data_IF_306993186226
#
_entry.id   IF_306993186226
#
_cell.length_a   1.000
_cell.length_b   1.000
_cell.length_c   1.000
_cell.angle_alpha   90.00
_cell.angle_beta   90.00
_cell.angle_gamma   90.00
#
_symmetry.space_group_name_H-M   'P 1'
#
loop_
_entity.id
_entity.type
_entity.pdbx_description
1 polymer ?
#
# COMPACT_ATOMS: atom_id res chain seq x y z
N UNK A 1 11.03 17.42 3.77
CA UNK A 1 10.76 18.77 3.64
C UNK A 1 9.00 19.30 4.46
N UNK A 2 8.16 18.94 4.10
CA UNK A 2 6.93 18.99 4.38
C UNK A 2 6.44 19.33 5.95
N UNK A 3 6.84 18.27 6.31
CA UNK A 3 7.14 18.07 7.94
C UNK A 3 7.90 19.15 8.55
N UNK A 4 9.38 19.64 8.19
CA UNK A 4 10.17 20.24 8.70
C UNK A 4 9.79 21.59 8.52
N UNK A 5 8.77 22.20 7.37
CA UNK A 5 8.39 23.22 7.41
C UNK A 5 6.93 23.30 8.52
N UNK A 6 6.50 22.39 8.61
CA UNK A 6 4.79 22.83 9.76
C UNK A 6 5.16 22.23 10.36
N UNK A 7 5.95 21.34 11.17
CA UNK A 7 6.23 20.74 12.85
C UNK A 7 5.60 22.04 13.88
N UNK A 8 6.82 23.01 13.08
CA UNK A 8 6.49 24.09 14.71
C UNK A 8 4.62 24.75 14.96
N UNK A 9 4.38 24.82 13.52
CA UNK A 9 2.76 25.25 13.48
C UNK A 9 1.96 24.07 14.30
N UNK A 10 2.25 22.95 13.74
CA UNK A 10 1.11 21.51 13.95
C UNK A 10 1.15 21.87 15.70
N UNK A 11 2.76 21.75 16.74
CA UNK A 11 2.51 22.04 17.94
C UNK A 11 2.23 23.16 18.53
N UNK A 12 1.52 23.52 18.13
CA UNK A 12 0.96 25.11 18.70
C UNK A 12 0.37 24.33 19.43
N UNK A 13 -0.52 25.35 20.48
CA UNK A 13 -1.63 25.11 20.89
C UNK A 13 -2.69 26.60 19.95
N UNK A 14 -3.84 25.22 20.19
CA UNK A 14 -5.35 26.15 19.14
C UNK A 14 -5.92 26.74 20.02
N UNK A 15 -6.43 28.08 20.47
CA UNK A 15 -6.99 28.93 21.47
C UNK A 15 -8.68 28.06 20.95
N UNK A 16 -9.73 28.01 21.73
CA UNK A 16 -10.88 27.32 21.45
C UNK A 16 -12.13 28.42 22.17
N UNK A 17 -13.44 28.65 21.91
CA UNK A 17 -14.25 29.59 22.15
C UNK A 17 -14.61 28.41 23.57
N UNK A 18 -14.72 29.16 24.52
CA UNK A 18 -15.78 28.86 25.79
C UNK A 18 -17.10 28.79 25.83
N UNK A 19 -17.67 28.26 26.12
CA UNK A 19 -19.22 28.32 26.51
C UNK A 19 -19.64 29.95 27.65
N UNK A 20 -20.85 30.05 27.54
CA UNK A 20 -21.18 31.42 28.23
C UNK A 20 -20.76 31.31 30.00
N UNK A 21 -21.34 29.97 30.74
CA UNK A 21 -20.31 29.66 32.19
C UNK A 21 -19.07 29.62 31.84
N UNK A 22 -18.24 29.62 31.06
CA UNK A 22 -16.82 29.82 31.38
C UNK A 22 -16.30 30.83 30.25
N UNK A 23 -17.29 31.81 30.02
CA UNK A 23 -17.04 33.10 29.29
C UNK A 23 -15.20 33.97 29.83
N UNK A 24 -15.02 34.18 31.33
CA UNK A 24 -13.99 34.52 31.75
C UNK A 24 -12.66 33.47 31.34
N UNK A 25 -12.64 32.48 30.92
CA UNK A 25 -11.60 31.29 30.84
C UNK A 25 -11.07 30.94 29.56
N UNK A 26 -9.85 30.82 28.92
CA UNK A 26 -9.21 30.71 27.92
C UNK A 26 -9.20 29.50 27.63
N UNK A 27 -10.38 28.27 26.80
CA UNK A 27 -9.70 27.36 26.11
C UNK A 27 -8.62 26.83 25.34
N UNK A 28 -8.12 25.90 25.40
CA UNK A 28 -7.15 25.33 24.33
C UNK A 28 -7.15 24.31 24.23
N UNK A 29 -6.80 24.08 22.81
CA UNK A 29 -6.24 22.65 22.86
C UNK A 29 -4.63 22.13 22.05
N UNK A 30 -4.47 21.28 22.78
CA UNK A 30 -2.91 21.25 22.43
C UNK A 30 -2.33 19.81 22.19
N UNK A 31 -1.52 19.41 21.11
CA UNK A 31 -1.25 18.09 20.45
C UNK A 31 -0.12 18.03 21.19
N UNK A 32 0.00 16.50 22.11
CA UNK A 32 0.61 15.81 22.88
C UNK A 32 1.25 14.64 22.27
N UNK A 33 2.64 14.20 22.20
CA UNK A 33 2.86 12.60 22.04
C UNK A 33 1.57 11.87 22.28
N UNK A 34 1.83 10.64 21.93
CA UNK A 34 1.71 9.12 22.50
C UNK A 34 2.38 8.78 23.68
N UNK A 35 3.86 8.59 23.19
CA UNK A 35 4.49 7.79 23.81
C UNK A 35 5.78 7.63 22.94
N UNK A 36 5.40 5.84 23.60
CA UNK A 36 5.90 4.69 22.46
C UNK A 36 5.07 4.21 21.81
N UNK A 37 5.84 4.37 20.48
CA UNK A 37 4.82 3.85 19.06
C UNK A 37 5.88 2.59 18.76
N UNK A 38 4.94 1.66 17.95
CA UNK A 38 5.44 0.50 17.03
C UNK A 38 4.99 0.60 15.75
N UNK A 39 5.82 0.42 15.25
CA UNK A 39 5.55 1.28 13.16
C UNK A 39 6.02 -0.56 13.02
N UNK A 40 4.71 -0.95 11.88
CA UNK A 40 5.15 -2.49 11.66
C UNK A 40 5.05 -2.37 9.98
N UNK A 41 6.01 -2.33 9.09
CA UNK A 41 6.15 -2.00 7.65
C UNK A 41 5.64 -2.99 6.78
N UNK A 42 5.45 -2.87 5.58
CA UNK A 42 5.17 -4.04 4.79
C UNK A 42 6.32 -4.49 4.16
N UNK A 43 6.41 -4.72 2.61
CA UNK A 43 7.63 -5.52 1.91
C UNK A 43 7.75 -4.61 0.90
N UNK A 44 6.36 -4.35 -0.09
CA UNK A 44 6.50 -3.57 -1.59
C UNK A 44 6.87 -2.06 -1.87
N UNK A 45 6.89 -1.46 -0.59
CA UNK A 45 8.02 -0.18 -0.40
C UNK A 45 8.52 0.43 0.85
N UNK A 46 9.35 -1.04 1.21
CA UNK A 46 9.83 -1.09 2.56
C UNK A 46 10.66 0.41 2.98
N UNK A 47 11.40 1.04 2.69
CA UNK A 47 11.63 2.36 2.41
C UNK A 47 10.80 3.62 3.07
N UNK A 48 9.84 3.77 2.09
CA UNK A 48 9.07 4.38 2.01
C UNK A 48 7.64 4.40 2.89
N UNK A 49 7.06 3.46 3.18
CA UNK A 49 6.42 2.51 4.08
C UNK A 49 6.54 2.67 5.52
N UNK A 50 8.13 2.85 5.83
CA UNK A 50 9.03 2.38 6.79
C UNK A 50 8.99 3.89 7.60
N UNK A 51 9.63 4.93 6.60
CA UNK A 51 10.53 6.32 6.74
C UNK A 51 8.82 7.38 7.35
N UNK A 52 8.72 7.27 6.32
CA UNK A 52 7.13 8.30 6.21
C UNK A 52 6.68 8.12 7.46
N UNK A 53 5.96 7.18 8.19
CA UNK A 53 5.21 7.14 9.23
C UNK A 53 6.16 6.86 10.66
N UNK A 54 7.54 6.88 10.34
CA UNK A 54 8.58 7.39 11.23
C UNK A 54 8.80 8.52 11.43
N UNK A 55 8.89 9.43 10.27
CA UNK A 55 9.12 10.88 10.37
C UNK A 55 8.35 11.58 10.89
N UNK A 56 6.59 10.96 10.84
CA UNK A 56 5.51 11.91 11.49
C UNK A 56 5.38 11.52 12.95
N UNK A 57 5.89 10.25 13.57
CA UNK A 57 5.74 9.52 14.92
C UNK A 57 6.83 10.22 15.80
N UNK A 58 7.84 10.72 15.37
CA UNK A 58 9.19 11.59 15.68
C UNK A 58 9.26 13.07 15.72
N UNK A 59 8.49 14.02 14.21
CA UNK A 59 7.75 15.29 14.64
C UNK A 59 6.79 15.02 15.79
N UNK A 60 6.09 14.04 16.48
CA UNK A 60 4.92 14.27 17.25
C UNK A 60 5.93 14.30 18.68
N UNK A 61 6.70 14.09 18.53
CA UNK A 61 7.58 13.55 20.26
C UNK A 61 7.56 12.27 20.43
N UNK A 62 7.10 11.19 20.03
CA UNK A 62 7.13 9.97 20.13
C UNK A 62 8.94 9.12 20.02
N UNK A 63 8.63 7.89 20.57
CA UNK A 63 9.54 7.07 20.64
C UNK A 63 9.39 6.36 19.62
N UNK A 64 10.50 5.43 18.81
CA UNK A 64 9.86 4.69 17.97
C UNK A 64 10.66 3.76 17.66
N UNK A 65 9.93 2.16 17.61
CA UNK A 65 9.82 0.84 17.56
C UNK A 65 9.71 0.38 16.08
N UNK A 66 10.60 0.19 15.31
CA UNK A 66 10.19 -0.17 14.00
C UNK A 66 10.56 -2.01 13.73
N UNK A 67 9.00 -2.48 13.27
CA UNK A 67 9.05 -3.96 12.57
C UNK A 67 9.39 -4.16 10.96
N UNK A 68 9.86 -3.81 10.11
CA UNK A 68 10.16 -4.33 9.02
C UNK A 68 9.53 -5.76 8.70
N UNK A 69 9.50 -5.74 7.26
CA UNK A 69 8.93 -6.99 6.85
C UNK A 69 10.42 -7.97 6.47
N UNK A 70 9.94 -9.00 7.21
CA UNK A 70 10.87 -10.06 6.71
C UNK A 70 10.88 -10.46 4.92
N UNK A 71 9.89 -10.21 4.70
CA UNK A 71 9.90 -10.58 3.26
C UNK A 71 10.99 -9.77 2.33
N UNK A 72 11.42 -8.37 2.58
CA UNK A 72 12.55 -7.48 2.07
C UNK A 72 13.90 -7.83 2.88
N UNK A 73 14.31 -8.55 3.14
CA UNK A 73 15.72 -8.41 3.92
C UNK A 73 16.64 -7.50 4.20
N UNK A 74 17.52 -7.38 2.80
CA UNK A 74 18.11 -6.76 2.18
C UNK A 74 17.96 -5.09 3.27
N UNK A 75 16.52 -4.81 2.37
CA UNK A 75 15.96 -3.74 3.02
C UNK A 75 16.15 -3.33 4.27
N UNK A 76 15.51 -4.35 4.96
CA UNK A 76 15.42 -4.29 6.88
C UNK A 76 16.83 -4.14 6.86
N UNK A 77 17.88 -4.97 6.68
CA UNK A 77 18.86 -4.39 7.15
C UNK A 77 19.67 -3.31 6.92
N UNK A 78 19.77 -2.80 5.90
CA UNK A 78 20.04 -1.42 5.35
C UNK A 78 18.71 -0.21 6.30
N UNK A 79 17.89 -0.30 6.19
CA UNK A 79 16.76 0.53 7.48
C UNK A 79 17.35 0.26 8.79
N UNK A 80 17.88 -0.57 9.18
CA UNK A 80 18.32 -1.00 10.60
C UNK A 80 19.81 -0.37 10.88
N UNK A 81 20.42 -0.26 9.84
CA UNK A 81 22.13 0.55 9.71
C UNK A 81 21.45 1.94 9.26
N UNK A 82 20.87 2.44 8.42
CA UNK A 82 19.99 3.88 8.50
C UNK A 82 19.59 4.50 10.16
N UNK A 83 18.75 3.60 10.37
CA UNK A 83 18.24 4.26 12.31
C UNK A 83 19.62 3.91 12.99
N UNK A 84 20.54 2.92 13.29
CA UNK A 84 20.97 2.92 14.22
C UNK A 84 22.55 4.17 14.37
N UNK A 85 22.99 4.55 12.48
CA UNK A 85 23.81 5.35 12.74
C UNK A 85 23.10 6.91 12.65
N UNK A 86 21.82 7.59 12.45
CA UNK A 86 20.61 8.38 12.67
C UNK A 86 20.13 8.70 14.18
N UNK A 87 20.01 7.45 14.25
CA UNK A 87 19.11 8.13 16.17
C UNK A 87 19.99 7.02 17.13
N UNK A 88 19.85 8.13 18.12
CA UNK A 88 19.81 7.10 19.80
C UNK A 88 18.58 5.72 20.03
N UNK A 89 19.19 4.78 19.98
CA UNK A 89 18.59 3.65 20.15
C UNK A 89 17.32 3.53 21.08
N UNK A 90 17.52 4.52 22.17
CA UNK A 90 16.19 4.90 22.56
C UNK A 90 15.31 5.57 22.32
N UNK A 91 15.85 6.65 21.23
CA UNK A 91 14.76 7.52 20.32
C UNK A 91 13.66 6.11 19.12
N UNK A 92 14.79 5.72 18.64
CA UNK A 92 14.64 4.85 17.43
C UNK A 92 15.39 3.59 17.58
N UNK A 93 14.28 2.68 17.61
CA UNK A 93 14.79 0.86 17.57
C UNK A 93 14.34 0.13 16.47
N UNK A 94 15.04 -0.66 15.66
CA UNK A 94 14.28 -1.69 14.61
C UNK A 94 14.81 -3.19 15.37
N UNK A 95 14.09 -4.17 15.16
CA UNK A 95 13.64 -5.20 15.44
C UNK A 95 13.05 -5.83 14.06
N UNK A 96 14.25 -6.43 13.30
CA UNK A 96 14.14 -7.89 12.68
C UNK A 96 13.65 -8.87 13.25
N UNK A 97 13.22 -9.90 11.89
CA UNK A 97 12.74 -10.81 12.09
C UNK A 97 11.38 -11.24 11.55
N UNK A 98 10.72 -12.40 11.86
CA UNK A 98 9.62 -13.06 10.82
C UNK A 98 8.44 -13.00 12.33
N UNK A 99 7.59 -13.89 11.73
CA UNK A 99 6.05 -14.04 12.43
C UNK A 99 6.39 -14.39 14.01
N UNK A 100 7.60 -14.89 14.83
CA UNK A 100 7.55 -14.66 15.88
C UNK A 100 8.11 -13.57 16.87
N UNK A 101 9.53 -12.54 15.90
CA UNK A 101 9.26 -11.31 16.66
C UNK A 101 7.97 -10.52 16.14
N UNK A 102 7.21 -10.71 15.26
CA UNK A 102 5.84 -9.73 15.31
C UNK A 102 4.43 -9.92 16.34
N UNK A 103 4.71 -11.70 16.56
CA UNK A 103 3.99 -11.97 17.92
C UNK A 103 4.05 -11.77 18.71
N UNK A 104 5.54 -11.52 19.13
CA UNK A 104 6.26 -10.71 20.22
C UNK A 104 6.09 -9.38 20.55
N UNK A 105 6.45 -8.66 20.12
CA UNK A 105 6.02 -7.43 19.35
C UNK A 105 4.42 -6.59 20.15
N UNK A 106 3.57 -7.57 19.23
CA UNK A 106 1.94 -7.43 19.54
C UNK A 106 1.51 -8.14 21.10
N UNK A 107 2.65 -8.30 21.81
CA UNK A 107 1.96 -8.76 23.29
C UNK A 107 2.71 -7.85 23.85
N UNK A 108 3.67 -6.96 23.30
CA UNK A 108 3.80 -5.73 24.39
C UNK A 108 3.14 -4.37 24.74
N UNK A 109 3.07 -3.63 25.73
CA UNK A 109 2.61 -2.85 26.08
C UNK A 109 3.18 -1.61 25.22
N UNK A 110 2.02 -1.17 24.07
CA UNK A 110 2.28 -0.32 23.17
C UNK A 110 1.25 1.48 23.68
N UNK A 111 1.83 2.85 23.40
CA UNK A 111 1.45 4.21 22.88
C UNK A 111 0.46 4.04 22.33
N UNK A 112 1.09 3.52 21.00
CA UNK A 112 0.30 3.75 19.42
C UNK A 112 1.01 2.26 18.67
N UNK A 113 0.12 2.07 17.95
CA UNK A 113 0.92 1.04 16.71
C UNK A 113 -0.22 1.94 15.44
N UNK A 114 0.69 1.43 14.34
CA UNK A 114 0.74 2.07 13.38
C UNK A 114 1.32 0.82 12.61
N UNK A 115 -0.02 0.11 11.87
CA UNK A 115 0.30 -1.12 11.02
C UNK A 115 0.27 -0.64 9.47
N UNK A 116 1.08 -1.34 8.51
CA UNK A 116 0.03 -1.36 7.05
C UNK A 116 0.79 -2.85 6.64
N UNK A 117 -0.42 -3.40 5.99
CA UNK A 117 -0.24 -4.42 5.53
C UNK A 117 -1.59 -5.03 4.42
N UNK A 118 -1.78 -6.53 5.24
CA UNK A 118 -3.36 -6.92 4.63
C UNK A 118 -4.00 -7.33 5.71
N UNK A 119 -5.68 -6.94 5.43
CA UNK A 119 -6.60 -6.87 6.12
C UNK A 119 -6.77 -8.41 7.05
N UNK A 120 -6.49 -9.51 7.11
CA UNK A 120 -6.38 -10.31 8.54
C UNK A 120 -5.29 -10.24 9.24
N UNK A 121 -3.98 -9.15 8.88
CA UNK A 121 -3.35 -9.17 9.76
C UNK A 121 -3.20 -8.21 10.64
N UNK A 122 -3.89 -7.11 10.12
CA UNK A 122 -4.47 -5.90 10.42
C UNK A 122 -5.55 -6.34 11.57
N UNK A 123 -6.58 -6.77 11.26
CA UNK A 123 -7.38 -7.43 12.21
C UNK A 123 -6.27 -8.41 13.76
N UNK A 124 -5.65 -9.37 13.31
CA UNK A 124 -4.84 -9.80 14.29
C UNK A 124 -4.33 -8.51 15.18
N UNK A 125 -3.52 -7.53 14.56
CA UNK A 125 -3.17 -5.99 15.45
C UNK A 125 -3.88 -5.46 16.10
N UNK A 126 -5.45 -4.61 15.68
CA UNK A 126 -6.24 -4.55 16.21
C UNK A 126 -7.08 -5.32 17.53
N UNK A 127 -6.67 -6.98 17.45
CA UNK A 127 -7.44 -7.94 18.49
C UNK A 127 -6.07 -7.72 19.63
N UNK A 128 -5.23 -7.87 19.35
CA UNK A 128 -3.66 -7.73 20.20
C UNK A 128 -3.78 -6.14 20.70
N UNK A 129 -4.20 -5.34 20.13
CA UNK A 129 -3.69 -4.17 20.55
C UNK A 129 -5.20 -3.74 21.90
N UNK A 130 -6.29 -4.13 21.68
CA UNK A 130 -7.31 -4.06 22.31
C UNK A 130 -7.32 -4.33 23.60
N UNK A 131 -6.15 -5.79 24.00
CA UNK A 131 -6.27 -6.03 25.86
C UNK A 131 -5.68 -4.43 26.30
N UNK A 132 -4.54 -3.76 25.60
CA UNK A 132 -4.03 -2.54 26.12
C UNK A 132 -4.68 -1.29 25.86
N UNK A 133 -5.79 -1.44 25.45
CA UNK A 133 -6.30 0.19 25.15
C UNK A 133 -6.10 0.50 24.18
N UNK A 134 -4.65 0.12 23.54
CA UNK A 134 -3.32 0.49 22.16
C UNK A 134 -4.45 1.16 21.00
N UNK A 135 -4.50 2.59 21.03
CA UNK A 135 -5.45 3.14 19.57
C UNK A 135 -3.99 2.47 18.84
N UNK A 136 -4.89 2.04 17.54
CA UNK A 136 -4.22 1.67 16.20
C UNK A 136 -4.27 2.86 14.83
N UNK A 137 -3.71 2.74 14.35
CA UNK A 137 -3.54 3.28 12.39
C UNK A 137 -3.44 2.23 11.47
N UNK A 138 -3.90 1.32 10.88
CA UNK A 138 -3.97 0.72 10.17
C UNK A 138 -4.12 1.21 8.41
N UNK A 139 -3.38 0.78 8.02
CA UNK A 139 -3.30 1.17 6.50
C UNK A 139 -3.21 -0.04 5.74
N UNK A 140 -4.22 -0.66 4.96
CA UNK A 140 -4.72 -1.93 4.69
C UNK A 140 -4.58 -2.12 3.24
N UNK A 141 -4.55 -3.04 2.44
CA UNK A 141 -5.33 -3.31 1.17
C UNK A 141 -6.73 -2.49 0.62
N UNK A 142 -7.12 -2.63 -0.44
CA UNK A 142 -8.58 -2.58 -1.66
C UNK A 142 -8.39 -2.77 -2.75
N UNK A 143 -10.14 -3.03 -2.96
CA UNK A 143 -10.27 -3.21 -4.86
C UNK A 143 -10.60 -1.72 -5.22
N UNK A 144 -9.20 -1.33 -5.51
CA UNK A 144 -9.83 0.40 -5.93
C UNK A 144 -10.23 0.51 -7.13
N UNK A 145 -10.97 1.27 -7.69
CA UNK A 145 -11.51 1.22 -8.51
C UNK A 145 -10.95 2.07 -9.42
N UNK A 146 -10.38 1.72 -11.23
CA UNK A 146 -10.10 3.03 -12.07
C UNK A 146 -11.66 3.20 -12.76
N UNK A 147 -12.21 4.60 -13.12
CA UNK A 147 -13.56 4.80 -13.55
C UNK A 147 -13.02 5.50 -14.91
N UNK A 148 -13.21 5.05 -16.07
CA UNK A 148 -12.76 5.95 -17.24
C UNK A 148 -14.66 6.22 -18.18
N UNK A 149 -14.61 7.52 -18.43
CA UNK A 149 -16.22 7.88 -18.73
C UNK A 149 -15.86 8.35 -20.64
N UNK A 150 -16.21 8.52 -21.06
CA UNK A 150 -16.51 8.75 -22.60
C UNK A 150 -15.87 10.22 -22.89
N UNK A 151 -15.56 10.78 -21.73
CA UNK A 151 -14.98 12.14 -21.79
C UNK A 151 -13.81 12.51 -21.40
N UNK A 152 -12.94 11.23 -21.40
CA UNK A 152 -11.82 11.25 -20.91
C UNK A 152 -10.45 11.36 -22.02
N UNK A 153 -9.91 11.99 -21.72
CA UNK A 153 -8.13 11.78 -23.01
C UNK A 153 -7.80 10.34 -22.54
N UNK A 154 -8.32 9.86 -23.40
CA UNK A 154 -7.79 8.12 -23.37
C UNK A 154 -6.38 7.68 -23.63
N UNK A 155 -5.70 8.76 -24.15
CA UNK A 155 -4.14 8.36 -24.43
C UNK A 155 -3.78 8.94 -22.75
N UNK A 156 -3.73 9.54 -22.39
CA UNK A 156 -3.43 10.20 -20.94
C UNK A 156 -3.41 8.97 -19.84
N UNK A 157 -5.33 8.75 -19.97
CA UNK A 157 -5.60 7.59 -19.25
C UNK A 157 -5.31 6.48 -19.44
N UNK A 158 -4.82 5.89 -20.36
CA UNK A 158 -3.51 4.55 -20.88
C UNK A 158 -2.55 4.67 -20.03
N UNK A 159 -2.12 5.85 -20.83
CA UNK A 159 -0.64 6.03 -20.06
C UNK A 159 -0.83 6.10 -18.29
N UNK A 160 -1.36 6.60 -17.70
CA UNK A 160 -1.36 6.41 -15.85
C UNK A 160 -2.51 4.92 -15.71
N UNK A 161 -2.96 4.59 -15.99
CA UNK A 161 -3.63 2.80 -16.76
C UNK A 161 -2.03 1.87 -15.84
N UNK A 162 -1.53 2.12 -17.31
CA UNK A 162 -0.82 1.11 -17.15
C UNK A 162 0.92 1.44 -16.11
N UNK A 163 1.11 2.69 -15.79
CA UNK A 163 2.27 3.06 -15.24
C UNK A 163 1.82 2.46 -13.49
N UNK A 164 0.29 2.83 -13.29
CA UNK A 164 -0.15 2.57 -12.01
C UNK A 164 -0.64 1.49 -11.58
N UNK A 165 -1.26 0.71 -12.67
CA UNK A 165 -1.13 -0.89 -12.70
C UNK A 165 -0.01 -1.52 -12.98
N UNK A 166 1.02 -1.53 -13.29
CA UNK A 166 1.91 -2.50 -13.07
C UNK A 166 3.42 -2.00 -12.80
N UNK A 167 3.48 -0.83 -12.28
CA UNK A 167 4.14 -0.15 -10.69
C UNK A 167 4.67 -1.10 -9.98
N UNK A 168 5.81 -1.86 -9.93
CA UNK A 168 5.91 -3.12 -8.79
C UNK A 168 5.14 -4.29 -9.10
N UNK A 169 4.89 -4.16 -10.44
CA UNK A 169 4.25 -5.47 -10.80
C UNK A 169 3.18 -5.35 -10.23
N UNK A 170 2.34 -4.59 -10.37
CA UNK A 170 0.78 -4.14 -8.90
C UNK A 170 0.90 -4.49 -7.84
N UNK A 171 1.67 -4.64 -7.35
CA UNK A 171 2.04 -4.91 -5.74
C UNK A 171 1.98 -3.96 -5.16
N UNK A 172 0.65 -3.09 -5.09
CA UNK A 172 0.69 -1.64 -4.51
C UNK A 172 -0.61 -1.54 -3.90
N UNK A 173 -0.79 -0.90 -2.96
CA UNK A 173 -2.09 -0.88 -2.31
C UNK A 173 -3.30 0.09 -3.10
N UNK A 174 -2.79 0.71 -3.17
CA UNK A 174 -3.19 1.78 -4.77
C UNK A 174 -3.70 1.80 -5.84
N UNK A 175 -2.87 0.65 -6.65
CA UNK A 175 -3.10 0.25 -7.86
C UNK A 175 -4.64 0.27 -8.12
N UNK A 176 -4.26 0.45 -9.54
CA UNK A 176 -5.69 0.09 -10.09
C UNK A 176 -6.28 -1.34 -10.16
N UNK A 177 -7.47 -2.26 -9.19
CA UNK A 177 -7.39 -3.19 -8.94
C UNK A 177 -8.17 -3.36 -10.59
N UNK A 178 -9.20 -2.94 -10.68
CA UNK A 178 -10.37 -2.88 -11.64
C UNK A 178 -10.92 -1.72 -12.52
N UNK A 179 -11.15 -1.90 -14.03
CA UNK A 179 -11.31 -1.07 -14.55
C UNK A 179 -13.13 -0.66 -14.76
N UNK A 180 -13.61 0.45 -14.62
CA UNK A 180 -15.10 0.41 -15.16
C UNK A 180 -14.94 1.49 -15.87
N UNK A 181 -15.44 1.05 -17.19
CA UNK A 181 -15.00 1.46 -18.84
C UNK A 181 -16.52 1.95 -19.49
N UNK A 182 -16.64 3.27 -19.99
CA UNK A 182 -17.84 3.24 -20.20
C UNK A 182 -17.67 2.15 -22.27
N UNK A 183 -18.42 2.09 -22.43
CA UNK A 183 -18.85 0.75 -23.75
C UNK A 183 -18.31 1.66 -24.90
N UNK A 184 -18.68 2.57 -25.08
CA UNK A 184 -18.40 3.41 -25.98
C UNK A 184 -16.67 4.11 -26.41
N UNK A 185 -15.92 3.77 -24.89
CA UNK A 185 -14.34 3.71 -25.75
C UNK A 185 -13.80 3.00 -24.83
N UNK A 186 -14.40 1.55 -24.57
CA UNK A 186 -14.07 0.47 -24.28
C UNK A 186 -12.97 -0.17 -24.99
N UNK A 187 -13.08 -0.57 -26.20
CA UNK A 187 -11.96 -1.05 -27.06
C UNK A 187 -11.03 -0.03 -27.43
N UNK A 188 -11.22 0.90 -27.84
CA UNK A 188 -10.07 2.12 -27.80
C UNK A 188 -9.30 2.22 -26.78
N UNK A 189 -9.97 2.16 -25.69
CA UNK A 189 -9.09 2.66 -24.38
C UNK A 189 -8.72 0.95 -23.73
N UNK A 190 -8.79 -0.28 -24.29
CA UNK A 190 -7.78 -1.17 -24.12
C UNK A 190 -6.98 -1.50 -25.37
N UNK A 191 -6.77 -1.28 -26.87
CA UNK A 191 -6.06 -0.89 -27.38
C UNK A 191 -4.80 -0.26 -27.26
N UNK A 192 -4.91 0.82 -26.74
CA UNK A 192 -3.77 1.93 -26.16
C UNK A 192 -3.25 1.54 -24.95
N UNK A 193 -3.79 1.03 -23.88
CA UNK A 193 -3.33 0.29 -22.55
C UNK A 193 -2.55 -0.79 -23.14
N UNK A 194 -2.98 -1.78 -23.99
CA UNK A 194 -1.50 -2.61 -24.58
C UNK A 194 -0.58 -1.82 -25.04
N UNK A 195 -1.15 -0.78 -26.45
CA UNK A 195 0.59 -0.17 -26.64
C UNK A 195 1.47 0.46 -25.65
N UNK A 196 0.89 0.97 -24.47
CA UNK A 196 1.35 1.51 -23.75
C UNK A 196 2.58 0.28 -22.71
N UNK A 197 1.47 -0.97 -22.43
CA UNK A 197 2.44 -2.05 -21.62
C UNK A 197 3.42 -2.40 -22.65
N UNK A 198 3.45 -2.67 -24.10
CA UNK A 198 4.12 -3.24 -24.64
C UNK A 198 5.88 -2.40 -24.71
N UNK A 199 5.02 -0.57 -24.82
CA UNK A 199 6.19 0.12 -24.62
C UNK A 199 6.83 0.36 -23.29
N UNK A 200 6.62 -0.39 -22.15
CA UNK A 200 7.33 -0.30 -21.14
C UNK A 200 8.00 -1.57 -20.88
N UNK A 201 7.70 -2.58 -21.38
CA UNK A 201 8.22 -3.78 -20.78
C UNK A 201 8.55 -4.38 -21.83
N UNK A 202 8.43 -4.09 -23.59
CA UNK A 202 8.69 -4.82 -24.60
C UNK A 202 7.62 -5.68 -24.92
N UNK A 203 8.17 -6.60 -25.92
CA UNK A 203 7.27 -7.92 -26.42
C UNK A 203 6.84 -9.06 -25.46
N UNK A 204 8.24 -9.21 -25.36
CA UNK A 204 8.85 -10.33 -23.50
C UNK A 204 9.12 -9.92 -22.32
N UNK A 205 7.70 -9.37 -21.72
CA UNK A 205 8.03 -9.11 -20.08
C UNK A 205 8.85 -9.70 -19.14
N UNK A 206 8.44 -10.94 -19.54
CA UNK A 206 8.88 -11.92 -18.73
C UNK A 206 10.83 -12.19 -18.81
N UNK A 207 11.24 -11.60 -19.73
CA UNK A 207 12.20 -11.84 -20.20
C UNK A 207 13.42 -9.96 -19.29
N UNK A 208 12.41 -9.34 -19.40
CA UNK A 208 12.83 -8.14 -19.25
C UNK A 208 13.70 -7.95 -18.11
N UNK A 209 14.95 -7.51 -17.79
CA UNK A 209 15.52 -7.45 -16.00
C UNK A 209 14.91 -6.44 -15.45
N UNK A 210 14.50 -4.92 -16.09
CA UNK A 210 13.25 -4.11 -15.51
C UNK A 210 12.24 -4.43 -14.97
N UNK A 211 11.65 -5.50 -15.44
CA UNK A 211 10.13 -6.13 -15.06
C UNK A 211 10.34 -6.91 -13.90
N UNK A 212 9.68 -6.67 -12.69
CA UNK A 212 10.01 -6.79 -11.46
C UNK A 212 9.37 -8.09 -11.12
N UNK A 213 8.94 -8.71 -9.80
CA UNK A 213 8.68 -10.62 -9.35
C UNK A 213 7.65 -10.08 -8.74
N UNK A 214 7.10 -11.19 -8.43
CA UNK A 214 5.86 -11.44 -7.52
C UNK A 214 7.23 -11.75 -5.62
N UNK A 215 6.78 -11.22 -5.07
CA UNK A 215 7.49 -11.38 -3.79
C UNK A 215 8.21 -12.69 -3.04
N UNK A 216 6.84 -13.75 -3.18
CA UNK A 216 7.45 -14.96 -2.81
C UNK A 216 6.72 -15.94 -3.66
N UNK A 217 6.58 -17.44 -3.38
CA UNK A 217 5.53 -18.72 -4.50
C UNK A 217 5.01 -18.67 -4.04
N UNK A 218 3.94 -18.07 -2.57
CA UNK A 218 2.71 -18.18 -2.20
C UNK A 218 2.01 -17.21 -2.68
N UNK A 219 2.66 -16.30 -3.12
CA UNK A 219 1.66 -14.92 -3.64
C UNK A 219 1.77 -15.13 -4.91
N UNK A 220 2.66 -15.80 -5.83
CA UNK A 220 2.56 -16.38 -7.22
C UNK A 220 1.77 -17.19 -7.47
N UNK A 221 1.88 -18.19 -6.57
CA UNK A 221 0.58 -19.44 -7.00
C UNK A 221 -0.78 -18.44 -6.98
N UNK A 222 -1.29 -17.70 -5.61
CA UNK A 222 -2.09 -16.83 -5.64
C UNK A 222 -2.83 -16.45 -6.61
N UNK A 223 -2.06 -15.63 -7.27
CA UNK A 223 -2.12 -14.10 -8.03
C UNK A 223 -2.13 -15.14 -9.67
N UNK A 224 -1.05 -16.08 -9.82
CA UNK A 224 -1.50 -16.99 -11.03
C UNK A 224 -3.09 -17.43 -10.71
N UNK A 225 -3.70 -17.96 -10.15
CA UNK A 225 -4.86 -19.12 -9.67
C UNK A 225 -5.96 -17.56 -9.97
N UNK A 226 -5.65 -16.83 -10.35
CA UNK A 226 -6.60 -15.78 -10.44
C UNK A 226 -7.08 -15.23 -12.12
N UNK A 227 -6.10 -15.93 -12.67
CA UNK A 227 -6.12 -15.85 -14.23
C UNK A 227 -7.21 -16.84 -15.06
N UNK A 228 -8.30 -16.35 -15.54
CA UNK A 228 -8.96 -17.22 -16.01
C UNK A 228 -8.76 -17.20 -17.67
N UNK A 229 -8.10 -18.16 -18.30
CA UNK A 229 -7.60 -17.73 -19.48
C UNK A 229 -8.93 -18.10 -20.64
N UNK A 230 -10.32 -18.01 -20.48
CA UNK A 230 -10.64 -17.67 -21.19
C UNK A 230 -11.36 -16.35 -21.74
N UNK A 231 -10.74 -15.18 -20.27
CA UNK A 231 -11.01 -13.98 -20.39
C UNK A 231 -9.49 -13.54 -20.81
N UNK A 232 -8.48 -13.46 -21.06
CA UNK A 232 -7.34 -13.05 -21.20
C UNK A 232 -6.83 -12.48 -22.72
N UNK A 233 -6.76 -11.14 -22.77
CA UNK A 233 -7.18 -10.49 -24.15
C UNK A 233 -5.99 -9.97 -23.96
N UNK A 234 -4.79 -10.09 -22.89
CA UNK A 234 -3.40 -9.67 -23.15
C UNK A 234 -2.57 -10.55 -21.78
N UNK A 235 -1.27 -10.98 -22.25
CA UNK A 235 -0.19 -11.65 -21.40
C UNK A 235 -0.84 -13.19 -20.87
N UNK A 236 -0.91 -13.01 -19.67
CA UNK A 236 -1.69 -14.58 -18.76
C UNK A 236 -0.63 -15.48 -19.22
N UNK A 237 0.40 -15.50 -19.42
CA UNK A 237 2.12 -16.30 -18.85
C UNK A 237 2.74 -15.86 -17.61
N UNK A 238 2.63 -17.18 -17.13
CA UNK A 238 3.98 -16.95 -15.53
C UNK A 238 4.94 -18.03 -15.58
N UNK A 239 5.93 -17.60 -14.90
CA UNK A 239 7.13 -17.86 -15.19
C UNK A 239 7.72 -18.53 -13.24
N UNK A 240 7.26 -19.92 -13.04
CA UNK A 240 7.30 -20.10 -11.80
C UNK A 240 9.32 -20.36 -11.38
N UNK A 241 10.15 -20.37 -12.13
CA UNK A 241 11.16 -19.71 -11.86
C UNK A 241 11.72 -19.09 -11.31
N UNK A 242 11.06 -18.11 -11.91
CA UNK A 242 11.27 -16.32 -11.46
C UNK A 242 10.31 -15.69 -10.84
N UNK A 243 9.11 -16.38 -10.48
CA UNK A 243 8.61 -15.83 -9.83
C UNK A 243 7.52 -14.51 -10.86
N UNK A 244 7.92 -14.80 -12.27
CA UNK A 244 6.98 -13.93 -12.86
C UNK A 244 6.15 -13.63 -13.82
N UNK A 245 5.11 -12.99 -13.67
CA UNK A 245 3.53 -12.74 -13.96
C UNK A 245 3.12 -11.93 -14.77
N UNK A 246 3.61 -12.33 -16.08
CA UNK A 246 3.40 -11.23 -17.50
C UNK A 246 2.32 -10.01 -17.24
N UNK A 247 2.40 -8.54 -17.49
CA UNK A 247 0.97 -7.77 -17.55
C UNK A 247 -0.11 -8.31 -18.58
N UNK A 248 -1.18 -8.42 -16.96
CA UNK A 248 -2.08 -9.48 -17.55
C UNK A 248 -3.37 -8.38 -17.25
N UNK A 249 -4.14 -8.43 -19.02
CA UNK A 249 -5.39 -7.46 -18.78
C UNK A 249 -6.83 -8.85 -18.79
N UNK A 250 -7.53 -9.10 -17.92
CA UNK A 250 -8.63 -9.99 -18.16
C UNK A 250 -10.08 -9.21 -18.41
N UNK A 251 -10.84 -9.36 -19.69
CA UNK A 251 -12.04 -8.43 -20.10
C UNK A 251 -13.09 -9.30 -20.08
N UNK A 252 -14.32 -8.61 -20.14
CA UNK A 252 -15.63 -9.83 -19.79
C UNK A 252 -15.69 -10.05 -18.22
N UNK A 253 -14.92 -9.55 -17.35
CA UNK A 253 -15.29 -10.19 -16.13
C UNK A 253 -16.26 -9.39 -15.27
N UNK A 254 -16.91 -10.47 -14.69
CA UNK A 254 -18.18 -10.14 -14.07
C UNK A 254 -17.90 -9.88 -12.30
N UNK A 255 -18.72 -9.32 -11.97
CA UNK A 255 -18.68 -9.13 -9.78
C UNK A 255 -18.22 -10.30 -9.85
N UNK A 256 -18.77 -11.70 -10.03
CA UNK A 256 -18.65 -12.71 -9.23
C UNK A 256 -17.53 -13.27 -9.54
N UNK A 257 -16.35 -13.34 -10.42
CA UNK A 257 -15.72 -13.49 -10.94
C UNK A 257 -14.64 -13.77 -9.80
N UNK A 258 -13.89 -15.02 -9.72
CA UNK A 258 -12.66 -15.20 -8.52
C UNK A 258 -11.83 -13.83 -8.37
N UNK A 259 -11.57 -13.37 -9.68
CA UNK A 259 -10.35 -12.41 -9.19
C UNK A 259 -11.06 -10.82 -9.03
N UNK A 260 -12.59 -10.67 -8.49
CA UNK A 260 -13.95 -9.75 -8.06
C UNK A 260 -13.48 -9.84 -7.14
N UNK A 261 -13.70 -11.13 -6.20
CA UNK A 261 -13.36 -11.22 -4.61
C UNK A 261 -12.89 -10.96 -3.76
N UNK A 262 -11.50 -10.83 -4.26
CA UNK A 262 -10.43 -9.93 -2.99
C UNK A 262 -9.29 -9.28 -4.07
N UNK A 263 -8.96 -8.38 -3.20
CA UNK A 263 -7.27 -7.38 -3.89
C UNK A 263 -6.33 -8.28 -4.62
N UNK A 264 -6.42 -7.55 -5.82
CA UNK A 264 -5.61 -9.02 -7.00
C UNK A 264 -4.03 -8.63 -6.19
N UNK A 265 -3.36 -7.42 -6.04
CA UNK A 265 -2.07 -7.29 -5.51
C UNK A 265 -0.87 -7.74 -6.45
N UNK A 266 -1.06 -8.04 -7.36
CA UNK A 266 -0.32 -8.06 -8.78
C UNK A 266 -0.55 -7.70 -9.68
N UNK A 267 -0.32 -8.41 -11.39
CA UNK A 267 -0.49 -7.69 -12.79
C UNK A 267 -1.37 -7.86 -13.51
N UNK A 268 -2.24 -8.27 -12.89
CA UNK A 268 -3.57 -8.51 -13.79
C UNK A 268 -4.61 -7.58 -13.46
N UNK A 269 -5.25 -6.68 -14.69
CA UNK A 269 -5.77 -5.70 -14.82
C UNK A 269 -7.14 -6.95 -14.91
N UNK A 270 -8.55 -6.35 -14.35
CA UNK A 270 -9.64 -6.54 -14.95
C UNK A 270 -10.10 -5.55 -15.56
N UNK A 271 -11.06 -6.07 -16.60
CA UNK A 271 -11.70 -4.96 -17.08
C UNK A 271 -13.62 -5.12 -17.28
N UNK A 272 -14.58 -4.33 -16.95
CA UNK A 272 -15.76 -4.36 -16.39
C UNK A 272 -16.41 -3.42 -17.38
N UNK A 273 -17.64 -3.19 -18.22
CA UNK A 273 -17.96 -2.19 -18.62
C UNK A 273 -19.50 -1.17 -18.20
N UNK A 274 -19.81 -0.20 -18.11
CA UNK A 274 -20.96 0.13 -17.84
C UNK A 274 -21.50 1.53 -19.05
N UNK A 275 -23.08 1.43 -19.22
CA UNK A 275 -23.34 2.27 -20.44
C UNK A 275 -23.84 3.55 -19.50
N UNK A 276 -23.82 3.67 -18.56
CA UNK A 276 -24.21 5.28 -18.08
C UNK A 276 -23.83 5.37 -16.91
N UNK A 277 -22.85 6.04 -16.01
CA UNK A 277 -22.90 6.53 -14.20
C UNK A 277 -24.20 7.39 -14.04
#
# INVERSE_FOLDING_TARGET
>A
RHQIAHVARWSRPRLRPCDLANAVSAGKTQAVPYGVTLIMAPWNYPFLLTLEPLAGALAAGNTVVIKPSAYAPASSAVLKQICEEAFDPRLVTVVEGGRAENEALLDECWDKIFFTGSVPVGKLVMERASKNLTPVTLELGGKSPCIVDATANLKVAARRIAFGKWLNVGQTCVAPDYLLVDTRVHDELLGLIKEEVRRMFGEHPLDNEDYGHIVNAKHFARVRGLIDPDKVVLGGTARESSLKIEPTILDGVTPDDAVMQEEIYGPILTVLTFESL
#
